data_IF_420995274577
#
_entry.id   IF_420995274577
#
_cell.length_a   1.000
_cell.length_b   1.000
_cell.length_c   1.000
_cell.angle_alpha   90.00
_cell.angle_beta   90.00
_cell.angle_gamma   90.00
#
_symmetry.space_group_name_H-M   'P 1'
#
loop_
_entity.id
_entity.type
_entity.pdbx_description
1 polymer ?
#
# COMPACT_ATOMS: atom_id res chain seq x y z
N UNK A 1 16.77 -4.03 11.69
CA UNK A 1 17.55 -4.08 9.76
C UNK A 1 19.15 -3.74 9.61
N UNK A 2 19.54 -4.01 8.68
CA UNK A 2 21.58 -4.30 8.27
C UNK A 2 21.84 -3.06 9.22
N UNK A 3 21.60 -2.20 9.39
CA UNK A 3 22.12 -0.85 9.66
C UNK A 3 21.71 -0.74 11.27
N UNK A 4 21.19 -1.58 12.33
CA UNK A 4 20.74 -1.55 13.75
C UNK A 4 19.61 -0.75 14.28
N UNK A 5 18.45 -0.24 12.64
CA UNK A 5 17.46 0.44 12.85
C UNK A 5 17.35 2.01 13.73
N UNK A 6 18.34 2.58 13.49
CA UNK A 6 19.18 3.99 14.48
C UNK A 6 18.13 5.01 14.12
N UNK A 7 17.64 6.01 14.71
CA UNK A 7 15.91 6.64 13.97
C UNK A 7 16.85 7.62 13.57
N UNK A 8 18.39 8.36 13.49
CA UNK A 8 18.70 9.11 12.65
C UNK A 8 18.74 8.91 10.99
N UNK A 9 18.92 7.59 10.83
CA UNK A 9 18.80 7.58 9.35
C UNK A 9 16.83 7.64 8.74
N UNK A 10 16.19 7.15 9.13
CA UNK A 10 14.96 7.42 8.74
C UNK A 10 14.82 9.08 9.06
N UNK A 11 14.95 9.38 9.47
CA UNK A 11 15.42 11.74 9.79
C UNK A 11 16.13 12.10 8.46
N UNK A 12 17.56 10.94 8.26
CA UNK A 12 18.18 11.18 7.10
C UNK A 12 17.31 11.45 5.75
N UNK A 13 16.52 9.86 5.64
CA UNK A 13 15.92 9.32 4.36
C UNK A 13 15.16 10.91 4.14
N UNK A 14 13.96 11.18 5.47
CA UNK A 14 13.01 12.30 5.23
C UNK A 14 13.62 13.44 4.71
N UNK A 15 14.65 14.11 5.32
CA UNK A 15 15.60 15.30 5.14
C UNK A 15 15.78 15.22 3.71
N UNK A 16 16.29 13.91 2.87
CA UNK A 16 16.77 13.97 1.41
C UNK A 16 15.51 13.79 0.26
N UNK A 17 14.68 12.99 1.08
CA UNK A 17 12.99 12.87 0.37
C UNK A 17 12.74 14.25 -0.22
N UNK A 18 12.92 15.24 0.98
CA UNK A 18 11.96 16.58 1.51
C UNK A 18 12.67 17.20 0.73
N UNK A 19 13.91 17.59 0.77
CA UNK A 19 14.93 18.34 -0.02
C UNK A 19 15.00 17.97 -2.07
N UNK A 20 14.72 16.59 -1.84
CA UNK A 20 14.46 16.27 -3.73
C UNK A 20 13.46 16.87 -4.01
N UNK A 21 12.42 16.61 -3.30
CA UNK A 21 10.48 16.85 -3.80
C UNK A 21 10.44 18.30 -3.90
N UNK A 22 11.41 19.31 -3.07
CA UNK A 22 11.56 20.68 -2.88
C UNK A 22 11.71 21.05 -4.15
N UNK A 23 13.32 20.79 -4.39
CA UNK A 23 14.15 21.68 -5.78
C UNK A 23 14.45 21.24 -6.86
N UNK A 24 14.30 19.38 -6.68
CA UNK A 24 14.67 18.84 -8.17
C UNK A 24 14.22 18.86 -8.91
N UNK A 25 12.41 19.21 -8.91
CA UNK A 25 11.35 18.84 -9.74
C UNK A 25 10.91 20.30 -10.28
N UNK A 26 11.38 20.62 -11.83
CA UNK A 26 10.77 21.98 -12.59
C UNK A 26 9.50 21.77 -12.92
N UNK A 27 8.47 22.33 -12.01
CA UNK A 27 6.97 22.84 -12.18
C UNK A 27 6.35 23.04 -12.92
N UNK A 28 7.45 24.52 -13.82
CA UNK A 28 6.96 25.23 -14.97
C UNK A 28 7.10 24.63 -16.07
N UNK A 29 8.21 24.00 -16.15
CA UNK A 29 8.53 23.18 -17.54
C UNK A 29 8.21 21.64 -17.24
N UNK A 30 7.36 21.07 -16.18
CA UNK A 30 7.38 19.76 -15.98
C UNK A 30 8.80 18.52 -16.49
N UNK A 31 9.45 19.30 -15.91
CA UNK A 31 10.99 18.53 -15.05
C UNK A 31 11.57 17.87 -14.57
N UNK A 32 12.70 17.62 -14.00
CA UNK A 32 13.47 17.24 -13.09
C UNK A 32 14.91 17.82 -13.23
N UNK A 33 15.68 18.62 -12.50
CA UNK A 33 16.70 19.26 -12.73
C UNK A 33 18.30 18.49 -12.15
N UNK A 34 18.86 17.83 -12.89
CA UNK A 34 19.81 16.96 -12.67
C UNK A 34 20.72 17.23 -11.26
N UNK A 35 21.20 18.70 -11.18
CA UNK A 35 21.68 19.25 -9.66
C UNK A 35 21.46 20.07 -9.60
N UNK A 36 21.16 20.60 -8.20
CA UNK A 36 20.61 21.60 -7.60
C UNK A 36 21.92 22.00 -6.73
N UNK A 37 21.92 22.98 -6.41
CA UNK A 37 22.93 23.86 -5.36
C UNK A 37 22.73 23.28 -3.79
N UNK A 38 23.55 23.54 -2.47
CA UNK A 38 22.78 23.41 -1.50
C UNK A 38 21.66 23.94 -1.12
N UNK A 39 21.50 24.96 -1.59
CA UNK A 39 20.17 26.26 -1.18
C UNK A 39 19.20 26.17 -2.62
N UNK A 40 18.89 24.75 -3.16
CA UNK A 40 18.60 24.42 -4.14
C UNK A 40 17.83 25.58 -5.29
N UNK A 41 19.17 26.22 -5.55
CA UNK A 41 18.87 26.61 -7.18
C UNK A 41 19.39 25.30 -7.99
N UNK A 42 19.28 26.11 -8.85
CA UNK A 42 18.83 24.84 -10.42
C UNK A 42 20.59 24.88 -10.94
N UNK A 43 21.72 23.96 -10.93
CA UNK A 43 22.95 23.79 -11.45
C UNK A 43 22.62 24.07 -12.96
N UNK A 44 23.01 25.06 -14.04
CA UNK A 44 22.82 24.94 -15.49
C UNK A 44 23.75 25.21 -15.94
N UNK A 45 24.68 24.65 -15.31
CA UNK A 45 25.95 25.00 -16.57
C UNK A 45 26.24 23.81 -17.92
N UNK A 46 26.55 23.92 -18.95
CA UNK A 46 27.28 23.13 -19.72
C UNK A 46 25.82 22.27 -20.38
N UNK A 47 26.38 21.03 -20.23
CA UNK A 47 25.40 19.62 -20.34
C UNK A 47 24.09 19.47 -19.68
N UNK A 48 24.74 19.91 -18.56
CA UNK A 48 23.36 19.81 -17.37
C UNK A 48 21.96 20.87 -17.70
N UNK A 49 22.67 21.55 -18.26
CA UNK A 49 21.24 22.69 -18.72
C UNK A 49 20.30 21.94 -19.53
N UNK A 50 20.83 20.94 -20.11
CA UNK A 50 20.24 20.50 -21.42
C UNK A 50 18.93 18.90 -21.44
N UNK A 51 18.25 19.53 -21.55
CA UNK A 51 16.89 18.28 -21.30
C UNK A 51 17.06 17.18 -22.11
N UNK A 52 17.67 17.25 -22.87
CA UNK A 52 18.30 15.82 -23.66
C UNK A 52 19.02 15.42 -23.43
N UNK A 53 20.67 15.64 -22.81
CA UNK A 53 21.64 15.07 -22.60
C UNK A 53 21.64 14.16 -21.63
N UNK A 54 22.70 13.37 -21.81
CA UNK A 54 22.83 11.87 -20.67
C UNK A 54 22.79 12.53 -19.55
N UNK A 55 23.13 13.62 -19.01
CA UNK A 55 22.46 14.42 -17.64
C UNK A 55 21.43 14.10 -16.95
N UNK A 56 20.36 14.94 -18.29
CA UNK A 56 19.15 15.29 -18.15
C UNK A 56 17.88 13.91 -18.54
N UNK A 57 18.63 13.45 -19.48
CA UNK A 57 17.65 12.32 -20.43
C UNK A 57 17.30 11.38 -19.28
N UNK A 58 15.63 11.40 -19.27
CA UNK A 58 15.06 10.53 -18.07
C UNK A 58 15.52 9.20 -17.18
N UNK A 59 16.34 8.35 -18.06
CA UNK A 59 16.36 7.11 -17.92
C UNK A 59 17.23 7.43 -16.26
N UNK A 60 18.01 7.78 -15.71
CA UNK A 60 18.68 7.80 -14.68
C UNK A 60 17.56 8.34 -13.28
N UNK A 61 16.69 9.31 -13.82
CA UNK A 61 16.02 10.22 -13.02
C UNK A 61 14.72 8.90 -13.00
N UNK A 62 14.07 8.62 -14.01
CA UNK A 62 13.39 7.78 -13.82
C UNK A 62 13.38 6.42 -13.21
N UNK A 63 14.60 5.91 -12.93
CA UNK A 63 14.93 4.38 -12.48
C UNK A 63 15.51 5.00 -10.92
N UNK A 64 15.56 6.10 -10.62
CA UNK A 64 16.26 6.25 -9.43
C UNK A 64 14.61 6.74 -8.84
N UNK A 65 13.75 7.64 -9.56
CA UNK A 65 12.43 7.86 -8.91
C UNK A 65 11.18 6.82 -8.77
N UNK A 66 11.42 5.71 -9.74
CA UNK A 66 10.58 4.35 -9.52
C UNK A 66 10.78 3.59 -8.61
N UNK A 67 12.85 3.58 -7.82
CA UNK A 67 13.60 2.71 -7.25
C UNK A 67 12.78 3.63 -5.85
N UNK A 68 13.29 4.82 -5.63
CA UNK A 68 12.49 5.74 -4.66
C UNK A 68 11.45 5.32 -4.00
N UNK A 69 10.37 5.54 -5.22
CA UNK A 69 8.94 5.45 -4.81
C UNK A 69 8.84 3.55 -4.30
N UNK A 70 9.26 2.94 -4.87
CA UNK A 70 9.20 1.44 -4.05
C UNK A 70 9.72 1.28 -2.86
N UNK A 71 10.73 1.56 -3.07
CA UNK A 71 11.07 1.49 -1.44
C UNK A 71 10.74 2.40 -0.27
N UNK A 72 9.69 3.51 -0.77
CA UNK A 72 9.37 4.55 0.44
C UNK A 72 8.05 3.98 0.65
N UNK A 73 7.51 3.35 -0.37
CA UNK A 73 6.19 3.27 -0.79
C UNK A 73 5.93 1.70 0.62
N UNK A 74 6.41 0.70 -0.47
CA UNK A 74 6.26 -0.55 -0.47
C UNK A 74 7.39 -1.02 1.33
N UNK A 75 8.50 -0.47 1.41
CA UNK A 75 9.30 -0.95 2.51
C UNK A 75 9.61 0.11 3.76
N UNK A 76 8.81 1.40 4.09
CA UNK A 76 9.02 2.24 5.04
C UNK A 76 7.48 2.62 4.83
N UNK A 77 6.77 3.01 4.29
CA UNK A 77 5.62 3.78 4.55
C UNK A 77 4.15 2.25 4.38
N UNK A 78 4.81 1.18 4.26
CA UNK A 78 3.92 0.19 3.84
C UNK A 78 2.24 0.05 3.52
N UNK A 79 2.88 1.15 2.21
CA UNK A 79 1.67 1.30 1.44
C UNK A 79 1.64 0.79 0.28
N UNK A 80 0.62 -0.15 -0.73
CA UNK A 80 0.66 -1.27 -1.85
C UNK A 80 0.52 0.33 -3.00
N UNK A 81 0.94 -0.83 -4.06
CA UNK A 81 1.19 -0.28 -5.42
C UNK A 81 0.50 -0.38 -6.79
N UNK A 82 0.01 -0.01 -7.37
CA UNK A 82 -0.33 -0.30 -8.69
C UNK A 82 0.82 -0.32 -10.18
N UNK A 83 1.34 -1.26 -10.58
CA UNK A 83 2.30 -1.20 -11.75
C UNK A 83 1.25 -2.27 -12.50
N UNK A 84 1.94 -1.82 -14.11
CA UNK A 84 1.24 -1.83 -15.46
C UNK A 84 1.78 -2.39 -16.11
N UNK A 85 1.64 -3.47 -17.08
CA UNK A 85 2.00 -4.36 -18.22
C UNK A 85 1.72 -3.99 -19.32
N UNK A 86 2.29 -4.26 -20.31
CA UNK A 86 1.94 -4.70 -21.90
C UNK A 86 2.74 -5.81 -22.64
N UNK A 87 2.40 -7.01 -22.20
CA UNK A 87 3.18 -8.10 -22.44
C UNK A 87 2.86 -8.05 -23.84
N UNK A 88 3.44 -8.90 -24.81
CA UNK A 88 2.96 -9.22 -26.16
C UNK A 88 2.43 -10.74 -26.12
N UNK A 89 1.81 -10.49 -26.96
CA UNK A 89 1.48 -12.43 -26.87
C UNK A 89 3.28 -13.19 -27.36
N UNK A 90 2.96 -14.52 -26.32
CA UNK A 90 4.28 -15.61 -26.81
C UNK A 90 5.00 -14.55 -25.96
N UNK A 91 5.37 -13.49 -26.01
CA UNK A 91 6.82 -12.91 -25.28
C UNK A 91 7.42 -13.00 -24.52
N UNK A 92 7.08 -14.64 -23.53
CA UNK A 92 7.85 -15.22 -22.94
C UNK A 92 7.24 -16.42 -22.84
N UNK A 93 8.53 -17.52 -21.79
CA UNK A 93 8.81 -18.99 -22.37
C UNK A 93 7.76 -19.59 -21.00
N UNK A 94 6.44 -19.87 -21.31
CA UNK A 94 5.60 -20.55 -20.67
C UNK A 94 4.35 -19.78 -20.45
N UNK A 95 4.88 -18.30 -20.93
CA UNK A 95 3.53 -17.19 -20.83
C UNK A 95 3.80 -16.52 -19.08
N UNK A 96 4.61 -16.67 -18.34
CA UNK A 96 5.15 -16.01 -17.05
C UNK A 96 5.51 -14.64 -17.56
N UNK A 97 4.50 -13.93 -17.02
CA UNK A 97 4.92 -12.65 -16.56
C UNK A 97 5.81 -12.15 -14.95
N UNK A 98 6.85 -12.14 -15.00
CA UNK A 98 7.62 -11.77 -13.53
C UNK A 98 6.95 -10.32 -12.96
N UNK A 99 6.54 -9.83 -12.60
CA UNK A 99 6.26 -8.42 -11.86
C UNK A 99 7.03 -7.86 -10.53
N UNK A 100 7.69 -8.67 -10.00
CA UNK A 100 8.93 -8.06 -9.01
C UNK A 100 9.66 -7.23 -9.22
N UNK A 101 9.24 -5.87 -8.02
CA UNK A 101 10.25 -4.79 -8.34
C UNK A 101 11.91 -5.04 -8.02
N UNK A 102 13.10 -4.80 -8.53
CA UNK A 102 14.30 -4.71 -8.44
C UNK A 102 14.57 -4.56 -6.58
N UNK A 103 15.70 -5.86 -6.30
CA UNK A 103 16.48 -5.61 -4.91
C UNK A 103 15.46 -5.15 -4.09
N UNK A 104 14.43 -5.52 -4.01
CA UNK A 104 13.79 -6.15 -2.92
C UNK A 104 13.96 -7.24 -1.86
N UNK A 105 14.38 -7.27 -0.80
CA UNK A 105 14.44 -8.29 0.67
C UNK A 105 13.26 -9.30 0.47
N UNK A 106 13.83 -10.61 0.32
CA UNK A 106 12.83 -11.72 -0.34
C UNK A 106 11.73 -11.65 0.81
N UNK A 107 10.90 -11.85 0.42
CA UNK A 107 9.67 -12.34 1.57
C UNK A 107 8.95 -10.59 1.69
N UNK A 108 9.50 -9.86 1.41
CA UNK A 108 9.01 -7.97 2.20
C UNK A 108 8.12 -7.72 1.29
N UNK A 109 7.39 -8.08 0.33
CA UNK A 109 6.23 -7.83 -0.73
C UNK A 109 6.00 -8.69 -1.02
N UNK A 110 4.48 -8.70 -1.67
CA UNK A 110 3.94 -10.12 -2.36
C UNK A 110 2.73 -9.32 -3.19
N UNK A 111 2.56 -10.22 -4.24
CA UNK A 111 1.79 -9.92 -5.22
C UNK A 111 -0.11 -10.11 -4.99
N UNK A 112 -0.60 -8.82 -4.40
CA UNK A 112 -2.12 -9.27 -4.29
C UNK A 112 -2.87 -9.30 -4.85
N UNK A 113 -3.01 -8.54 -5.89
CA UNK A 113 -4.44 -8.35 -6.72
C UNK A 113 -3.65 -8.33 -8.35
N UNK A 114 -4.41 -9.04 -9.02
CA UNK A 114 -4.48 -9.14 -10.41
C UNK A 114 -5.49 -8.72 -11.79
N UNK A 115 -5.28 -7.77 -12.24
CA UNK A 115 -6.50 -7.50 -13.58
C UNK A 115 -5.81 -7.18 -14.44
N UNK A 116 -6.70 -8.46 -16.00
CA UNK A 116 -6.20 -7.84 -17.68
C UNK A 116 -7.42 -7.88 -17.94
N UNK A 117 -7.00 -6.81 -19.15
CA UNK A 117 -8.19 -5.88 -19.46
C UNK A 117 -8.66 -5.47 -18.83
N UNK A 118 -9.01 -5.08 -17.44
CA UNK A 118 -9.63 -4.15 -16.31
C UNK A 118 -10.83 -5.27 -15.64
N UNK A 119 -10.02 -6.77 -15.95
CA UNK A 119 -10.99 -7.49 -15.14
C UNK A 119 -10.06 -8.52 -14.25
N UNK A 120 -10.84 -8.53 -13.01
CA UNK A 120 -10.05 -9.64 -11.79
C UNK A 120 -9.33 -10.83 -12.74
N UNK A 121 -8.08 -11.46 -12.41
CA UNK A 121 -7.42 -12.29 -12.72
C UNK A 121 -6.52 -12.91 -11.53
N UNK A 122 -6.99 -14.40 -11.32
CA UNK A 122 -6.49 -14.93 -10.11
C UNK A 122 -5.44 -15.77 -10.49
N UNK A 123 -5.13 -16.38 -11.51
CA UNK A 123 -3.90 -17.20 -11.66
C UNK A 123 -2.55 -16.93 -11.89
N UNK A 124 -2.18 -16.75 -10.60
CA UNK A 124 -0.61 -16.12 -9.87
C UNK A 124 0.00 -16.63 -8.90
N UNK A 125 1.15 -16.43 -8.75
CA UNK A 125 1.72 -16.93 -7.50
C UNK A 125 1.85 -15.54 -6.57
N UNK A 126 1.33 -15.69 -5.79
CA UNK A 126 1.98 -14.40 -5.08
C UNK A 126 3.05 -14.31 -4.43
N UNK A 127 3.67 -15.10 -4.03
CA UNK A 127 5.02 -14.94 -3.31
C UNK A 127 6.17 -15.05 -4.61
N UNK A 128 6.06 -15.83 -5.45
CA UNK A 128 7.31 -15.94 -6.05
C UNK A 128 6.75 -14.51 -7.31
N UNK A 129 5.63 -13.86 -7.30
CA UNK A 129 5.00 -12.67 -8.18
C UNK A 129 4.91 -13.18 -9.33
N UNK A 130 4.41 -13.96 -10.08
CA UNK A 130 4.33 -14.37 -11.31
C UNK A 130 2.86 -14.66 -11.42
N UNK A 131 2.56 -13.72 -13.08
CA UNK A 131 1.10 -14.04 -13.42
C UNK A 131 1.37 -15.18 -14.60
N UNK A 132 0.48 -16.34 -14.07
CA UNK A 132 0.46 -17.14 -15.50
C UNK A 132 -0.97 -16.53 -16.58
N UNK A 133 -0.17 -15.99 -17.57
CA UNK A 133 -0.90 -14.76 -18.92
C UNK A 133 -1.61 -15.79 -19.54
N UNK A 134 -3.01 -16.13 -19.46
CA UNK A 134 -4.03 -16.47 -20.83
C UNK A 134 -3.18 -16.50 -21.99
N UNK A 135 -3.45 -17.71 -23.07
CA UNK A 135 -3.37 -17.17 -24.45
C UNK A 135 -3.73 -16.14 -24.95
N UNK A 136 -3.27 -15.64 -25.73
CA UNK A 136 -3.87 -14.16 -26.03
C UNK A 136 -3.28 -14.15 -27.81
N UNK A 137 -4.16 -13.50 -28.88
CA UNK A 137 -3.43 -13.09 -30.15
C UNK A 137 -3.06 -11.49 -30.21
N UNK A 138 -3.30 -11.10 -29.14
CA UNK A 138 -3.00 -9.35 -29.08
C UNK A 138 -2.23 -9.07 -27.89
N UNK A 139 -1.22 -8.26 -26.97
CA UNK A 139 -0.89 -7.88 -26.25
C UNK A 139 -1.85 -7.29 -25.19
N UNK A 140 -1.92 -7.72 -23.65
CA UNK A 140 -2.50 -8.09 -22.72
C UNK A 140 -2.67 -6.79 -21.91
N UNK A 141 -3.29 -5.94 -21.60
CA UNK A 141 -2.89 -4.96 -20.47
C UNK A 141 -2.96 -5.88 -18.97
N UNK A 142 -1.99 -6.19 -18.62
CA UNK A 142 -1.99 -6.48 -17.15
C UNK A 142 -1.89 -5.21 -16.48
N UNK A 143 -2.95 -5.09 -15.16
CA UNK A 143 -2.52 -4.91 -13.90
C UNK A 143 -2.17 -5.08 -12.40
N UNK A 144 -1.06 -5.08 -11.66
CA UNK A 144 -1.08 -5.78 -10.71
C UNK A 144 -1.20 -5.05 -9.38
N UNK A 145 -0.95 -5.40 -8.20
CA UNK A 145 -1.03 -5.32 -7.02
C UNK A 145 -0.04 -5.57 -6.27
N UNK A 146 0.87 -4.83 -5.92
CA UNK A 146 1.79 -5.46 -5.26
C UNK A 146 1.42 -4.76 -3.58
N UNK A 147 1.56 -5.42 -2.64
CA UNK A 147 1.71 -4.89 -1.29
C UNK A 147 2.83 -5.55 -0.50
N UNK A 148 2.85 -4.76 1.08
CA UNK A 148 3.94 -5.38 1.91
C UNK A 148 3.67 -6.89 2.07
N UNK A 149 4.54 -7.63 2.56
CA UNK A 149 4.41 -9.15 2.73
C UNK A 149 4.17 -9.31 4.21
N UNK A 150 3.34 -9.98 4.98
CA UNK A 150 3.37 -10.00 6.18
C UNK A 150 1.85 -9.49 6.86
N UNK A 151 1.18 -8.37 5.70
CA UNK A 151 0.19 -7.64 6.17
C UNK A 151 -0.40 -8.84 6.18
N UNK A 152 -1.31 -10.00 6.45
CA UNK A 152 -2.10 -10.66 6.18
C UNK A 152 -3.68 -10.25 7.05
N UNK A 153 -3.54 -8.61 6.60
CA UNK A 153 -5.41 -8.61 7.65
C UNK A 153 -6.56 -9.22 6.57
N UNK A 154 -7.47 -10.11 6.74
CA UNK A 154 -8.87 -10.57 6.54
C UNK A 154 -10.02 -9.91 7.79
N UNK A 155 -10.85 -9.70 6.72
CA UNK A 155 -11.98 -9.32 7.61
C UNK A 155 -13.05 -10.00 7.25
N UNK A 156 -13.38 -11.38 7.36
CA UNK A 156 -14.33 -12.73 7.14
C UNK A 156 -15.78 -12.27 7.88
N UNK A 157 -16.65 -12.08 7.15
CA UNK A 157 -18.06 -12.52 7.53
C UNK A 157 -18.47 -13.65 7.96
N UNK A 158 -18.44 -13.86 9.30
CA UNK A 158 -19.11 -14.77 10.28
C UNK A 158 -20.58 -15.35 10.39
N UNK A 159 -21.40 -13.94 10.38
CA UNK A 159 -23.03 -13.72 9.97
C UNK A 159 -23.59 -12.75 9.71
N UNK A 160 -24.39 -12.63 9.46
CA UNK A 160 -25.39 -10.95 9.27
C UNK A 160 -27.12 -11.40 9.68
N UNK A 161 -26.96 -10.74 10.68
CA UNK A 161 -28.52 -10.50 11.40
C UNK A 161 -29.28 -9.84 12.01
N UNK A 162 -30.53 -9.47 11.35
CA UNK A 162 -31.00 -8.49 12.32
C UNK A 162 -30.57 -6.80 12.04
N UNK A 163 -29.24 -6.68 10.38
CA UNK A 163 -28.80 -5.94 10.40
C UNK A 163 -27.77 -5.45 10.92
N UNK A 164 -27.42 -6.43 12.04
CA UNK A 164 -25.53 -6.74 12.56
C UNK A 164 -25.14 -7.44 11.98
N UNK A 165 -23.87 -7.21 11.55
CA UNK A 165 -22.76 -7.68 10.80
C UNK A 165 -21.79 -8.10 11.57
N UNK A 166 -20.83 -9.71 11.48
CA UNK A 166 -20.22 -10.45 12.68
C UNK A 166 -18.69 -10.59 12.15
N UNK A 167 -17.52 -9.95 12.03
CA UNK A 167 -16.82 -9.76 11.18
C UNK A 167 -15.85 -10.41 11.86
N UNK A 168 -14.86 -11.88 11.48
CA UNK A 168 -13.53 -12.54 12.19
C UNK A 168 -12.44 -11.26 11.11
N UNK A 169 -11.90 -10.43 12.10
CA UNK A 169 -10.47 -10.28 11.92
C UNK A 169 -8.93 -10.92 12.26
N UNK A 170 -8.56 -11.23 11.17
CA UNK A 170 -7.01 -11.41 11.38
C UNK A 170 -5.82 -10.67 10.36
N UNK A 171 -5.02 -10.70 11.17
CA UNK A 171 -3.39 -10.24 11.12
C UNK A 171 -3.82 -8.58 11.37
N UNK A 172 -2.88 -7.68 10.80
CA UNK A 172 -2.68 -6.33 10.83
C UNK A 172 -3.60 -5.43 10.16
N UNK A 173 -4.38 -4.42 11.11
CA UNK A 173 -5.04 -3.76 10.72
C UNK A 173 -4.36 -2.66 10.29
N UNK A 174 -4.25 -2.07 9.26
CA UNK A 174 -3.07 -0.75 8.99
C UNK A 174 -3.72 0.04 8.08
N UNK A 175 -3.45 1.20 8.03
CA UNK A 175 -3.77 2.17 6.98
C UNK A 175 -3.95 1.33 5.33
N UNK A 176 -3.09 0.73 4.99
CA UNK A 176 -3.25 0.21 3.63
C UNK A 176 -4.27 -0.86 3.63
N UNK A 177 -4.67 -1.61 4.74
CA UNK A 177 -5.80 -2.55 4.68
C UNK A 177 -7.21 -1.82 4.75
N UNK A 178 -7.48 -0.46 5.12
CA UNK A 178 -8.91 0.06 5.21
C UNK A 178 -9.41 -0.51 4.00
N UNK A 179 -9.20 -0.40 3.10
CA UNK A 179 -10.18 -0.34 1.64
C UNK A 179 -10.54 -1.77 1.50
N UNK A 180 -9.63 -2.99 2.08
CA UNK A 180 -10.36 -4.55 1.80
C UNK A 180 -11.06 -4.41 3.31
N UNK A 181 -11.25 -3.85 4.24
CA UNK A 181 -11.99 -3.90 5.05
C UNK A 181 -13.59 -3.15 4.85
N UNK A 182 -13.19 -1.93 4.15
CA UNK A 182 -14.22 -1.20 3.60
C UNK A 182 -15.55 -1.83 2.42
N UNK A 183 -14.56 -2.58 1.84
CA UNK A 183 -15.32 -3.40 0.83
C UNK A 183 -16.18 -3.96 1.49
N UNK A 184 -15.60 -4.87 2.32
CA UNK A 184 -16.21 -5.77 2.77
C UNK A 184 -17.23 -5.67 3.49
N UNK A 185 -17.57 -4.07 4.37
CA UNK A 185 -18.85 -3.79 4.94
C UNK A 185 -19.92 -2.96 3.96
N UNK A 186 -19.21 -2.96 2.65
CA UNK A 186 -19.83 -2.61 1.80
C UNK A 186 -20.71 -3.19 1.14
N UNK A 187 -20.05 -4.85 1.02
CA UNK A 187 -20.87 -5.76 0.47
C UNK A 187 -22.22 -5.75 0.99
N UNK A 188 -22.25 -5.55 2.54
CA UNK A 188 -23.86 -5.48 3.49
C UNK A 188 -24.58 -4.46 3.23
N UNK A 189 -25.90 -4.70 2.60
CA UNK A 189 -27.08 -3.67 2.62
C UNK A 189 -27.69 -3.85 3.85
N UNK A 190 -28.06 -2.51 4.41
CA UNK A 190 -28.96 -2.68 5.97
C UNK A 190 -28.23 -2.60 7.28
N UNK A 191 -27.02 -2.83 6.57
CA UNK A 191 -26.47 -2.77 8.04
C UNK A 191 -26.59 -1.38 8.58
N UNK A 192 -27.09 -1.95 10.46
CA UNK A 192 -27.68 -1.06 11.55
C UNK A 192 -26.21 -1.36 12.44
N UNK A 193 -25.50 -2.15 12.62
CA UNK A 193 -24.32 -2.08 13.29
C UNK A 193 -23.21 -3.20 13.01
N UNK A 194 -22.08 -3.25 13.64
CA UNK A 194 -20.76 -4.02 13.40
C UNK A 194 -20.25 -4.84 14.55
N UNK A 195 -20.35 -6.31 15.19
CA UNK A 195 -19.43 -6.77 16.01
C UNK A 195 -18.12 -7.27 15.04
N UNK A 196 -16.70 -6.75 15.61
CA UNK A 196 -15.29 -7.10 15.33
C UNK A 196 -15.09 -8.05 16.19
N UNK A 197 -15.25 -9.78 15.89
CA UNK A 197 -13.73 -10.20 17.01
C UNK A 197 -12.57 -9.80 16.22
N UNK A 198 -12.19 -9.46 16.90
CA UNK A 198 -10.24 -9.20 16.91
C UNK A 198 -9.21 -10.22 17.57
N UNK A 199 -10.11 -11.72 17.56
CA UNK A 199 -9.55 -12.91 18.36
C UNK A 199 -8.13 -12.88 17.70
N UNK A 200 -7.98 -13.02 16.63
CA UNK A 200 -7.08 -13.17 15.30
C UNK A 200 -6.01 -12.32 15.10
N UNK A 201 -7.21 -10.92 15.45
CA UNK A 201 -6.53 -9.24 15.13
C UNK A 201 -4.90 -9.27 15.92
N UNK A 202 -3.89 -9.21 15.28
CA UNK A 202 -2.31 -8.88 15.64
C UNK A 202 -2.31 -7.83 16.04
N UNK A 203 -2.64 -6.83 15.30
CA UNK A 203 -2.15 -5.26 15.69
C UNK A 203 -3.07 -4.55 14.86
N UNK A 204 -2.77 -3.10 15.57
CA UNK A 204 -4.20 -2.10 14.55
C UNK A 204 -3.45 -1.17 14.92
N UNK A 205 -3.25 0.24 13.97
CA UNK A 205 -2.46 1.45 13.88
C UNK A 205 -3.91 2.49 14.40
N UNK A 206 -2.93 3.51 14.47
CA UNK A 206 -3.65 4.99 15.04
C UNK A 206 -4.75 5.25 13.43
N UNK A 207 -4.43 4.90 12.06
CA UNK A 207 -5.37 5.05 11.51
C UNK A 207 -6.62 3.62 10.87
N UNK A 208 -5.94 3.06 11.27
CA UNK A 208 -7.37 1.86 11.66
C UNK A 208 -8.23 2.17 12.73
N UNK A 209 -7.98 2.68 13.86
CA UNK A 209 -8.72 3.27 15.59
C UNK A 209 -9.57 4.22 14.63
N UNK A 210 -9.11 5.05 14.14
CA UNK A 210 -9.79 6.35 13.67
C UNK A 210 -10.76 5.93 12.41
N UNK A 211 -10.13 5.36 11.79
CA UNK A 211 -10.82 4.40 10.53
C UNK A 211 -12.40 3.99 11.76
N UNK A 212 -12.28 2.95 12.68
CA UNK A 212 -13.04 2.06 13.08
C UNK A 212 -14.33 3.57 13.57
N UNK A 213 -13.71 4.68 14.40
CA UNK A 213 -14.00 5.51 14.86
C UNK A 213 -15.29 6.57 14.26
N UNK A 214 -14.45 6.72 13.25
CA UNK A 214 -15.64 7.93 11.98
C UNK A 214 -16.45 6.81 11.42
N UNK A 215 -16.38 5.43 11.22
CA UNK A 215 -17.42 4.73 10.72
C UNK A 215 -18.86 4.76 11.71
N UNK A 216 -18.39 4.69 12.83
CA UNK A 216 -19.61 4.99 13.89
C UNK A 216 -19.79 5.63 13.65
N UNK A 217 -19.13 7.13 14.36
CA UNK A 217 -20.24 8.39 13.87
C UNK A 217 -20.58 8.56 12.54
N UNK A 218 -19.81 8.31 11.26
CA UNK A 218 -20.83 8.70 10.40
C UNK A 218 -22.42 7.83 10.07
N UNK A 219 -22.04 6.82 10.62
CA UNK A 219 -23.13 6.10 10.86
C UNK A 219 -24.90 6.23 11.41
N UNK A 220 -24.45 7.39 12.02
CA UNK A 220 -25.02 8.00 13.33
C UNK A 220 -25.31 7.17 14.61
N UNK A 221 -26.22 8.48 15.49
CA UNK A 221 -25.98 7.46 17.01
C UNK A 221 -26.49 5.94 16.88
N UNK A 222 -27.33 5.73 16.20
CA UNK A 222 -28.01 4.33 16.05
C UNK A 222 -27.54 3.05 15.82
N UNK A 223 -25.82 3.63 15.42
CA UNK A 223 -24.86 2.42 14.75
C UNK A 223 -23.95 2.02 15.59
N UNK A 224 -24.38 0.60 16.18
CA UNK A 224 -23.69 -0.38 17.30
C UNK A 224 -22.15 -0.50 16.61
N UNK A 225 -21.22 -0.46 17.03
CA UNK A 225 -19.86 -0.93 17.01
C UNK A 225 -19.38 -1.62 18.08
N UNK A 226 -18.98 -2.75 17.86
CA UNK A 226 -18.87 -3.70 18.98
C UNK A 226 -17.30 -4.37 18.85
N UNK A 227 -16.67 -4.67 19.91
CA UNK A 227 -15.02 -5.12 19.63
C UNK A 227 -15.36 -6.14 20.56
N UNK A 228 -14.34 -7.84 20.17
CA UNK A 228 -14.43 -8.77 21.21
C UNK A 228 -13.47 -9.59 20.99
N UNK A 229 -12.74 -10.18 21.72
CA UNK A 229 -11.55 -10.89 21.63
C UNK A 229 -10.12 -9.93 21.59
N UNK A 230 -10.38 -9.03 22.31
CA UNK A 230 -9.24 -7.98 22.27
C UNK A 230 -7.67 -8.91 22.80
N UNK A 231 -6.81 -9.18 22.26
CA UNK A 231 -5.54 -9.42 22.47
C UNK A 231 -4.93 -8.12 23.30
N UNK A 232 -4.00 -8.82 24.13
CA UNK A 232 -3.05 -7.54 25.05
C UNK A 232 -2.57 -6.81 24.24
N UNK A 233 -2.29 -6.75 23.20
CA UNK A 233 -1.23 -5.67 22.28
C UNK A 233 -2.55 -4.65 21.67
N UNK A 234 -3.44 -5.00 21.00
CA UNK A 234 -4.86 -4.24 20.31
C UNK A 234 -5.52 -3.33 21.47
N UNK A 235 -5.95 -3.73 23.15
CA UNK A 235 -6.03 -3.23 23.82
C UNK A 235 -5.29 -2.41 24.85
N UNK A 236 -4.18 -2.33 24.39
CA UNK A 236 -3.11 -1.42 25.05
C UNK A 236 -3.11 -0.38 23.45
N UNK A 237 -3.19 -0.16 22.39
CA UNK A 237 -3.48 0.07 22.13
C UNK A 237 -4.56 1.47 21.58
N UNK A 238 -5.43 0.29 22.06
CA UNK A 238 -6.78 1.32 22.23
C UNK A 238 -6.62 2.20 23.22
N UNK A 239 -6.24 2.00 24.35
CA UNK A 239 -6.10 3.15 25.46
C UNK A 239 -4.74 4.34 24.97
N UNK A 240 -4.09 3.52 24.65
CA UNK A 240 -2.70 4.41 23.79
C UNK A 240 -3.65 5.59 22.53
N UNK A 241 -4.57 5.44 22.21
CA UNK A 241 -5.20 5.87 20.76
C UNK A 241 -6.67 7.09 22.06
N UNK A 242 -6.81 6.76 23.35
CA UNK A 242 -7.95 7.37 24.17
C UNK A 242 -9.12 7.19 23.26
N UNK A 243 -9.48 5.60 23.20
CA UNK A 243 -10.71 5.59 22.60
C UNK A 243 -11.37 4.61 23.31
N UNK A 244 -11.10 4.07 24.72
CA UNK A 244 -11.63 3.07 25.12
C UNK A 244 -12.77 2.94 26.02
N UNK A 245 -13.56 4.89 26.03
CA UNK A 245 -14.64 4.96 26.28
C UNK A 245 -15.92 5.09 24.69
N UNK A 246 -15.15 4.83 23.57
CA UNK A 246 -15.98 5.15 22.58
C UNK A 246 -16.22 3.72 21.83
N UNK A 247 -15.84 2.58 22.31
CA UNK A 247 -15.76 1.66 22.24
C UNK A 247 -16.64 0.50 22.84
N UNK A 248 -17.93 -0.34 23.11
CA UNK A 248 -17.98 -0.97 23.26
C UNK A 248 -17.28 -2.75 23.48
N UNK A 249 -16.67 -2.69 24.26
CA UNK A 249 -15.75 -4.31 24.25
C UNK A 249 -16.85 -5.12 25.19
N UNK A 250 -17.34 -6.27 24.64
CA UNK A 250 -18.28 -7.85 24.52
C UNK A 250 -17.11 -8.68 24.97
#
# INVERSE_FOLDING_TARGET
GVYNDKPEYLRFAREGTAFYNGWFLDYESGGVYFNVLANGQPYSLGSERGKGSHSMAGYHSFELCFLAAIYSNLLVTKQAMDFYFRPDPQGWPDNKLRVAPDLLPAGSVELAEVWIDDKSFYDFDKTAMIVNLPDSDKPLRVRVRIEPAGLGFSADLMSFENGIGRFALDGDLTKSKLPQFKKELEKLSGLTGIVLDMTNLKTIDDTGWNYLLFTKQQRGAAFTLQLTGLNSEVNQSLKDAELDEEFQVI
#
